data_IF_330270616172
#
_entry.id   IF_330270616172
#
_cell.length_a   1.000
_cell.length_b   1.000
_cell.length_c   1.000
_cell.angle_alpha   90.00
_cell.angle_beta   90.00
_cell.angle_gamma   90.00
#
_symmetry.space_group_name_H-M   'P 1'
#
loop_
_entity.id
_entity.type
_entity.pdbx_description
1 polymer ?
#
# COMPACT_ATOMS: atom_id res chain seq x y z
N UNK A 1 -1.67 -0.15 3.54
CA UNK A 1 -0.86 -0.95 4.25
C UNK A 1 -0.35 0.04 5.16
N UNK A 2 -0.46 0.01 6.61
CA UNK A 2 0.09 0.00 7.88
C UNK A 2 1.11 0.01 8.29
N UNK A 3 2.07 0.27 8.01
CA UNK A 3 3.88 0.03 8.91
C UNK A 3 4.24 0.66 9.54
N UNK A 4 4.44 -0.05 10.78
CA UNK A 4 4.85 0.25 12.24
C UNK A 4 6.11 -0.54 12.58
N UNK A 5 7.08 -0.26 13.98
CA UNK A 5 8.09 -1.04 14.07
C UNK A 5 7.70 -2.66 14.78
N UNK A 6 6.51 -2.59 14.96
CA UNK A 6 6.08 -3.89 15.41
C UNK A 6 5.31 -4.48 14.64
N UNK A 7 4.11 -3.60 13.56
CA UNK A 7 3.53 -4.76 12.73
C UNK A 7 3.14 -4.48 11.32
N UNK A 8 2.91 -4.96 10.87
CA UNK A 8 2.31 -4.61 9.32
C UNK A 8 0.98 -4.74 9.08
N UNK A 9 -0.04 -3.88 8.81
CA UNK A 9 -1.53 -4.13 8.18
C UNK A 9 -1.78 -4.18 6.78
N UNK A 10 -2.35 -4.99 6.35
CA UNK A 10 -3.04 -4.86 4.87
C UNK A 10 -4.23 -4.33 4.90
N UNK A 11 -4.79 -3.67 4.27
CA UNK A 11 -6.44 -3.13 4.34
C UNK A 11 -6.67 -3.12 2.65
N UNK A 12 -7.72 -3.54 2.38
CA UNK A 12 -8.68 -3.49 1.33
C UNK A 12 -9.70 -3.09 1.04
N UNK A 13 -10.23 -2.11 0.21
CA UNK A 13 -11.65 -1.30 0.39
C UNK A 13 -11.93 -0.89 1.95
N UNK A 14 -10.58 -0.57 2.49
CA UNK A 14 -10.91 0.19 3.93
C UNK A 14 -10.67 -1.12 5.16
N UNK A 15 -10.40 -2.16 4.90
CA UNK A 15 -11.17 -3.64 5.82
C UNK A 15 -9.81 -4.49 5.95
N UNK A 16 -8.91 -4.13 7.44
CA UNK A 16 -8.07 -5.06 7.57
C UNK A 16 -8.45 -6.60 7.08
N UNK A 17 -7.14 -7.03 6.02
CA UNK A 17 -6.78 -8.34 5.49
C UNK A 17 -6.30 -9.00 6.31
N UNK A 18 -4.91 -8.69 6.04
CA UNK A 18 -4.00 -9.23 7.10
C UNK A 18 -2.97 -8.50 7.87
N UNK A 19 -2.23 -9.37 9.16
CA UNK A 19 -1.50 -8.97 9.96
C UNK A 19 -0.49 -9.55 10.38
N UNK A 20 0.61 -9.29 10.32
CA UNK A 20 1.57 -9.67 10.68
C UNK A 20 2.71 -8.77 11.67
N UNK A 21 3.77 -9.53 12.26
CA UNK A 21 4.45 -9.11 13.27
C UNK A 21 5.27 -8.36 12.12
N UNK A 22 6.26 -7.05 11.94
CA UNK A 22 7.50 -6.29 11.32
C UNK A 22 8.67 -7.34 11.37
N UNK A 23 9.18 -8.03 10.23
CA UNK A 23 10.41 -8.53 10.43
C UNK A 23 11.65 -8.05 10.57
N UNK A 24 12.23 -8.83 11.28
CA UNK A 24 13.48 -7.77 11.86
C UNK A 24 14.09 -6.85 10.47
N UNK A 25 14.28 -7.69 9.45
CA UNK A 25 14.95 -6.85 8.25
C UNK A 25 14.03 -5.46 7.90
N UNK A 26 13.13 -5.33 7.91
CA UNK A 26 11.96 -4.25 7.64
C UNK A 26 11.91 -3.00 8.55
N UNK A 27 13.05 -2.90 9.37
CA UNK A 27 13.29 -1.65 9.97
C UNK A 27 14.21 -0.72 9.50
N UNK A 28 14.60 -0.38 8.11
CA UNK A 28 15.33 0.28 6.94
C UNK A 28 14.62 1.13 5.98
N UNK A 29 15.04 2.13 5.61
CA UNK A 29 14.37 2.51 4.07
C UNK A 29 14.25 1.32 3.01
N UNK A 30 13.17 1.88 2.63
CA UNK A 30 12.36 0.86 1.58
C UNK A 30 11.90 1.94 0.53
N UNK A 31 11.47 1.35 -0.74
CA UNK A 31 11.00 1.35 -1.77
C UNK A 31 9.76 1.35 -2.54
N UNK A 32 8.57 1.59 -2.58
CA UNK A 32 7.72 0.91 -3.36
C UNK A 32 7.88 -0.16 -5.21
N UNK A 33 7.57 -0.94 -4.99
CA UNK A 33 7.67 -1.79 -6.44
C UNK A 33 6.14 -1.48 -7.10
N UNK A 34 6.22 -1.56 -8.58
CA UNK A 34 4.68 -1.78 -8.80
C UNK A 34 4.56 -1.74 -10.40
N UNK A 35 4.18 -3.38 -10.19
CA UNK A 35 4.82 -3.94 -11.79
C UNK A 35 3.47 -4.55 -12.43
N UNK A 36 3.39 -4.89 -14.02
CA UNK A 36 2.64 -5.64 -14.53
C UNK A 36 3.42 -7.24 -14.47
N UNK A 37 3.53 -7.82 -13.76
CA UNK A 37 4.02 -9.20 -14.18
C UNK A 37 3.44 -10.32 -15.33
N UNK A 38 4.22 -10.90 -16.02
CA UNK A 38 3.37 -11.64 -17.25
C UNK A 38 4.13 -12.67 -17.04
N UNK A 39 3.40 -13.61 -16.84
CA UNK A 39 3.53 -15.67 -16.29
C UNK A 39 4.27 -15.38 -14.73
N UNK A 40 4.69 -16.56 -14.71
CA UNK A 40 5.67 -16.99 -13.41
C UNK A 40 5.60 -18.56 -13.15
N UNK A 41 5.31 -18.86 -11.86
CA UNK A 41 4.76 -19.81 -11.08
C UNK A 41 3.56 -20.31 -11.55
N UNK A 42 2.53 -19.43 -11.70
CA UNK A 42 1.00 -19.74 -12.18
C UNK A 42 1.02 -20.25 -13.54
N UNK A 43 2.37 -20.23 -14.59
CA UNK A 43 2.18 -20.62 -15.75
C UNK A 43 2.19 -19.59 -17.33
N UNK A 44 2.95 -19.36 -17.89
CA UNK A 44 2.81 -18.44 -19.02
C UNK A 44 1.06 -17.91 -19.58
N UNK A 45 0.85 -16.70 -20.04
CA UNK A 45 -0.21 -16.67 -20.45
C UNK A 45 -0.70 -16.94 -21.89
N UNK A 46 -1.68 -17.55 -22.07
CA UNK A 46 -2.51 -18.05 -23.17
C UNK A 46 -2.54 -16.90 -23.90
N UNK A 47 -2.14 -17.46 -25.20
CA UNK A 47 -2.82 -16.50 -26.33
C UNK A 47 -3.46 -15.73 -26.74
N UNK A 48 -5.08 -16.03 -26.68
CA UNK A 48 -5.88 -15.27 -26.16
C UNK A 48 -6.19 -14.15 -25.04
N UNK A 49 -5.47 -14.27 -24.62
CA UNK A 49 -4.97 -13.00 -23.74
C UNK A 49 -5.26 -11.21 -24.08
N UNK A 50 -5.92 -10.30 -24.19
CA UNK A 50 -6.00 -9.31 -24.71
C UNK A 50 -4.99 -8.55 -24.72
N UNK A 51 -3.74 -8.30 -25.61
CA UNK A 51 -2.76 -7.87 -25.40
C UNK A 51 -3.12 -6.30 -26.32
N UNK A 52 -2.06 -5.44 -25.95
CA UNK A 52 -1.65 -4.83 -24.97
C UNK A 52 -2.13 -5.16 -22.90
N UNK A 53 -2.31 -6.10 -22.38
CA UNK A 53 -2.26 -5.72 -21.43
C UNK A 53 -1.90 -4.42 -20.45
N UNK A 54 -2.62 -3.64 -19.33
CA UNK A 54 -2.40 -1.93 -18.78
C UNK A 54 -2.97 -2.46 -17.64
N UNK A 55 -2.16 -2.09 -16.88
CA UNK A 55 -2.05 -1.65 -15.19
C UNK A 55 -2.67 -0.57 -15.06
N UNK A 56 -3.69 0.50 -14.59
CA UNK A 56 -4.08 1.22 -14.97
C UNK A 56 -3.91 1.60 -13.00
N UNK A 57 -3.49 3.15 -12.93
CA UNK A 57 -3.08 3.29 -11.85
C UNK A 57 -3.46 4.88 -11.77
N UNK A 58 -4.54 5.23 -11.08
CA UNK A 58 -4.63 6.57 -10.79
C UNK A 58 -3.91 7.24 -9.61
N UNK A 59 -3.67 6.99 -8.66
CA UNK A 59 -2.58 7.55 -8.40
C UNK A 59 -1.96 6.05 -7.11
N UNK A 60 -0.85 6.73 -6.34
CA UNK A 60 -0.49 6.22 -5.25
C UNK A 60 0.19 6.88 -4.32
N UNK A 61 -0.49 6.46 -2.90
CA UNK A 61 0.16 7.59 -1.89
C UNK A 61 1.02 7.21 -0.69
N UNK A 62 2.23 7.73 -0.16
CA UNK A 62 2.70 7.41 0.87
C UNK A 62 2.48 8.48 2.43
N UNK A 63 2.54 8.06 3.11
CA UNK A 63 2.26 8.71 4.33
C UNK A 63 2.92 8.58 5.18
N UNK A 64 3.45 9.79 6.38
CA UNK A 64 4.14 9.27 7.53
C UNK A 64 3.15 9.41 8.45
N UNK A 65 3.60 8.03 9.58
CA UNK A 65 2.60 8.76 10.86
C UNK A 65 2.52 10.35 11.33
N UNK A 66 3.30 10.82 11.08
CA UNK A 66 3.29 12.05 11.72
C UNK A 66 2.03 13.09 10.59
N UNK A 67 2.57 13.23 9.94
CA UNK A 67 1.53 13.79 8.95
C UNK A 67 -0.24 13.41 8.93
N UNK A 68 -0.22 12.37 9.24
CA UNK A 68 -1.60 11.44 9.59
C UNK A 68 -1.97 12.18 10.88
N UNK A 69 -1.37 12.17 11.98
CA UNK A 69 -1.47 13.02 13.33
C UNK A 69 -2.00 14.40 13.49
N UNK A 70 -1.28 15.10 12.57
CA UNK A 70 -0.86 16.59 12.01
C UNK A 70 -2.22 17.10 11.15
N UNK A 71 -3.06 15.66 10.31
CA UNK A 71 -4.20 16.40 9.52
C UNK A 71 -5.40 16.59 10.63
N UNK A 72 -5.31 15.51 11.50
CA UNK A 72 -6.32 15.39 12.45
C UNK A 72 -6.19 16.45 13.29
N UNK A 73 -5.58 17.17 13.94
CA UNK A 73 -5.20 18.10 14.56
C UNK A 73 -6.23 18.75 14.04
N UNK A 74 -5.40 19.30 12.65
CA UNK A 74 -5.78 20.76 11.81
C UNK A 74 -7.27 20.79 11.62
N UNK A 75 -7.54 19.45 11.47
CA UNK A 75 -9.56 19.26 11.17
C UNK A 75 -10.11 19.45 12.38
N UNK A 76 -9.46 19.42 13.26
CA UNK A 76 -10.20 19.65 14.56
C UNK A 76 -10.48 20.79 15.35
N UNK A 77 -8.89 21.95 15.08
CA UNK A 77 -8.78 23.20 15.25
C UNK A 77 -10.15 24.08 14.25
N UNK A 78 -10.17 23.15 13.11
CA UNK A 78 -11.42 24.25 12.05
C UNK A 78 -12.95 24.35 12.87
N UNK A 79 -12.98 23.55 13.79
CA UNK A 79 -14.63 23.66 13.94
C UNK A 79 -14.91 24.61 15.59
N UNK A 80 -13.87 25.34 15.91
CA UNK A 80 -14.46 26.34 16.88
C UNK A 80 -13.66 27.82 15.98
N UNK A 81 -14.87 28.34 15.18
CA UNK A 81 -15.03 29.73 15.34
C UNK A 81 -16.37 29.70 15.31
#
# INVERSE_FOLDING_TARGET
LLWTPDKLVWTYDGVQVAEVATPSDMNKPMYMLVDLAIGGQAGAPPDHLATPAEMKIDYIRAYTLDDLQQSHLSTTGEHTV
#
